data_IF_494964560111
#
_entry.id   IF_494964560111
#
_cell.length_a   1.000
_cell.length_b   1.000
_cell.length_c   1.000
_cell.angle_alpha   90.00
_cell.angle_beta   90.00
_cell.angle_gamma   90.00
#
_symmetry.space_group_name_H-M   'P 1'
#
loop_
_entity.id
_entity.type
_entity.pdbx_description
1 polymer ?
#
# COMPACT_ATOMS: atom_id res chain seq x y z
N UNK A 1 2.16 12.74 -12.05
CA UNK A 1 1.44 13.77 -11.95
C UNK A 1 1.85 14.68 -10.30
N UNK A 2 1.60 15.99 -10.18
CA UNK A 2 2.24 17.01 -9.83
C UNK A 2 1.77 16.77 -8.11
N UNK A 3 2.74 16.87 -7.41
CA UNK A 3 2.60 16.46 -5.53
C UNK A 3 1.43 17.76 -5.75
N UNK A 4 0.33 17.33 -4.80
CA UNK A 4 -0.43 18.05 -3.60
C UNK A 4 0.49 19.15 -2.63
N UNK A 5 0.62 20.63 -2.40
CA UNK A 5 1.08 21.18 -1.32
C UNK A 5 0.90 20.52 0.36
N UNK A 6 -0.39 20.52 0.13
CA UNK A 6 -1.08 19.66 1.80
C UNK A 6 -0.21 18.27 1.73
N UNK A 7 0.20 17.73 1.18
CA UNK A 7 0.76 16.47 1.08
C UNK A 7 2.43 16.53 1.54
N UNK A 8 3.13 17.74 0.87
CA UNK A 8 4.56 17.80 1.26
C UNK A 8 4.34 18.61 2.45
N UNK A 9 3.34 19.12 2.51
CA UNK A 9 3.58 20.05 4.44
C UNK A 9 2.90 19.07 5.42
N UNK A 10 2.03 18.10 5.32
CA UNK A 10 1.68 16.56 6.48
C UNK A 10 3.00 16.01 6.07
N UNK A 11 3.88 15.37 5.09
CA UNK A 11 5.16 14.57 5.66
C UNK A 11 5.78 15.51 6.21
N UNK A 12 6.18 16.86 5.99
CA UNK A 12 7.26 17.85 6.99
C UNK A 12 6.39 17.42 8.53
N UNK A 13 5.56 17.74 8.85
CA UNK A 13 5.20 17.52 10.40
C UNK A 13 4.86 16.16 10.50
N UNK A 14 4.62 15.06 9.31
CA UNK A 14 4.86 13.85 10.38
C UNK A 14 6.78 13.31 11.01
N UNK A 15 7.53 14.10 9.46
CA UNK A 15 9.07 13.87 9.85
C UNK A 15 9.18 14.06 11.39
N UNK A 16 8.74 15.48 12.11
CA UNK A 16 9.25 16.38 13.04
C UNK A 16 8.71 15.46 14.23
N UNK A 17 7.89 14.55 14.14
CA UNK A 17 7.28 13.70 15.09
C UNK A 17 7.53 12.37 15.28
N UNK A 18 8.40 12.18 14.22
CA UNK A 18 8.47 10.60 13.95
C UNK A 18 9.82 10.03 13.95
N UNK A 19 10.82 9.29 14.48
CA UNK A 19 12.39 8.30 14.28
C UNK A 19 12.46 9.13 12.71
N UNK A 20 13.32 8.88 12.31
CA UNK A 20 13.59 8.37 11.19
C UNK A 20 13.81 6.97 10.71
N UNK A 21 13.60 6.56 9.42
CA UNK A 21 13.48 5.22 9.10
C UNK A 21 14.41 5.13 7.87
N UNK A 22 15.44 4.31 7.72
CA UNK A 22 16.71 4.00 7.01
C UNK A 22 15.85 2.96 5.90
N UNK A 23 16.52 3.05 4.65
CA UNK A 23 16.37 2.71 3.75
C UNK A 23 16.91 1.22 3.24
N UNK A 24 16.88 0.10 2.95
CA UNK A 24 18.35 -1.02 2.56
C UNK A 24 17.77 -1.25 1.51
N UNK A 25 18.23 -1.38 -0.07
CA UNK A 25 18.43 -1.57 -1.06
C UNK A 25 19.20 -3.21 -1.24
N UNK A 26 18.36 -4.22 -1.47
CA UNK A 26 19.08 -5.78 -1.57
C UNK A 26 19.56 -5.84 -3.04
N UNK A 27 19.04 -4.83 -3.87
CA UNK A 27 19.71 -4.63 -5.44
C UNK A 27 18.97 -3.49 -5.94
N UNK A 28 19.86 -2.44 -6.43
CA UNK A 28 19.55 -1.03 -6.86
C UNK A 28 18.32 -1.00 -7.63
N UNK A 29 17.39 0.19 -7.35
CA UNK A 29 16.38 0.07 -8.26
C UNK A 29 17.19 0.86 -9.94
N UNK A 30 16.39 0.53 -10.53
CA UNK A 30 16.88 0.56 -12.22
C UNK A 30 16.00 1.92 -12.40
N UNK A 31 14.73 1.89 -12.26
CA UNK A 31 14.37 3.05 -12.78
C UNK A 31 13.27 2.43 -13.59
N UNK A 32 12.82 1.01 -13.79
CA UNK A 32 11.89 0.11 -14.94
C UNK A 32 10.33 0.64 -14.08
N UNK A 33 9.43 -0.04 -14.72
CA UNK A 33 8.06 -0.27 -14.62
C UNK A 33 8.09 -1.17 -13.04
N UNK A 34 7.90 -0.19 -11.74
CA UNK A 34 7.73 -1.14 -10.43
C UNK A 34 6.70 -1.27 -9.94
N UNK A 35 6.39 -2.01 -9.43
CA UNK A 35 5.14 -2.08 -7.53
C UNK A 35 5.71 -2.74 -6.40
N UNK A 36 5.84 -1.90 -5.53
CA UNK A 36 6.53 -2.13 -4.41
C UNK A 36 5.27 -2.69 -3.28
N UNK A 37 5.57 -3.97 -3.02
CA UNK A 37 4.53 -4.50 -1.99
C UNK A 37 4.87 -4.77 -0.58
N UNK A 38 4.72 -4.00 0.18
CA UNK A 38 5.19 -3.84 1.34
C UNK A 38 4.57 -4.84 2.24
N UNK A 39 5.06 -5.55 3.57
CA UNK A 39 3.71 -5.75 4.31
C UNK A 39 3.84 -4.11 5.53
N UNK A 40 2.31 -4.76 5.69
CA UNK A 40 1.88 -3.77 6.59
C UNK A 40 2.01 -3.19 8.13
N UNK A 41 3.37 -4.32 8.84
CA UNK A 41 3.74 -3.08 8.92
C UNK A 41 2.71 -2.55 10.89
N UNK A 42 1.53 -2.99 11.09
CA UNK A 42 -0.19 -2.47 11.52
C UNK A 42 0.04 -1.13 10.98
N UNK A 43 -0.35 -0.08 11.17
CA UNK A 43 -0.75 1.15 10.95
C UNK A 43 0.87 1.99 9.95
N UNK A 44 1.53 1.56 10.46
CA UNK A 44 3.40 2.16 9.87
C UNK A 44 3.57 2.27 8.94
N UNK A 45 3.69 0.38 8.57
CA UNK A 45 4.15 0.63 6.85
C UNK A 45 3.37 1.80 6.07
N UNK A 46 2.33 1.83 6.10
CA UNK A 46 2.07 2.62 4.64
C UNK A 46 2.09 4.42 5.31
N UNK A 47 2.35 4.59 6.53
CA UNK A 47 2.69 6.06 6.58
C UNK A 47 4.38 6.12 6.38
N UNK A 48 5.31 5.02 6.52
CA UNK A 48 6.57 4.88 6.35
C UNK A 48 6.84 5.10 4.88
N UNK A 49 6.27 4.57 4.30
CA UNK A 49 6.47 4.25 2.99
C UNK A 49 5.69 5.80 2.04
N UNK A 50 4.87 6.18 2.82
CA UNK A 50 4.66 7.53 1.88
C UNK A 50 5.51 8.63 2.57
N UNK A 51 6.25 8.45 4.01
CA UNK A 51 7.20 9.91 4.29
C UNK A 51 8.42 9.85 4.27
N UNK A 52 8.99 7.97 4.50
CA UNK A 52 10.43 7.99 4.84
C UNK A 52 11.22 7.06 3.18
N UNK A 53 10.27 6.68 2.17
CA UNK A 53 10.87 6.14 1.33
C UNK A 53 11.57 6.88 0.44
N UNK A 54 12.32 6.02 -0.23
CA UNK A 54 12.76 7.29 -1.04
C UNK A 54 12.32 7.86 -2.05
N UNK A 55 11.68 7.06 -2.92
CA UNK A 55 10.91 7.09 -3.65
C UNK A 55 9.63 7.91 -3.67
N UNK A 56 9.23 8.82 -2.34
CA UNK A 56 8.23 9.13 -2.15
C UNK A 56 7.31 10.17 -2.88
N UNK A 57 8.07 10.61 -3.93
CA UNK A 57 7.20 11.83 -4.82
C UNK A 57 6.82 10.81 -6.02
N UNK A 58 7.27 9.60 -6.31
CA UNK A 58 6.73 8.79 -7.78
C UNK A 58 5.76 7.91 -6.88
N UNK A 59 5.92 7.11 -5.75
CA UNK A 59 4.69 5.91 -5.05
C UNK A 59 3.20 6.40 -5.01
N UNK A 60 2.74 5.19 -5.60
CA UNK A 60 1.01 6.06 -5.79
C UNK A 60 0.40 4.76 -5.01
N UNK A 61 0.12 4.92 -3.26
CA UNK A 61 0.21 3.93 -2.38
C UNK A 61 -1.83 3.59 -3.02
N UNK A 62 -1.50 1.95 -3.35
CA UNK A 62 -2.93 1.79 -3.07
C UNK A 62 -3.17 1.58 -1.62
N UNK A 63 -5.32 2.30 -1.24
CA UNK A 63 -6.14 2.37 -0.29
C UNK A 63 -7.75 2.17 -1.22
N UNK A 64 -8.00 1.78 0.40
CA UNK A 64 -9.13 1.11 0.18
C UNK A 64 -10.18 2.26 0.11
N UNK A 65 -11.05 2.93 -1.27
CA UNK A 65 -11.49 3.80 -1.24
C UNK A 65 -12.81 4.19 -0.51
N UNK A 66 -13.30 3.35 0.41
CA UNK A 66 -13.83 3.53 1.72
C UNK A 66 -12.87 4.36 2.76
N UNK A 67 -11.80 4.48 2.99
CA UNK A 67 -11.30 5.20 4.23
C UNK A 67 -11.15 6.65 4.03
N UNK A 68 -11.17 6.75 2.49
CA UNK A 68 -11.37 8.19 1.99
C UNK A 68 -12.81 9.03 1.94
N UNK A 69 -14.33 8.50 2.35
CA UNK A 69 -15.30 8.46 2.53
C UNK A 69 -15.57 8.77 4.03
N UNK A 70 -15.80 9.78 4.25
CA UNK A 70 -15.95 10.63 5.53
C UNK A 70 -17.43 9.92 6.07
N UNK A 71 -18.89 9.33 5.03
CA UNK A 71 -19.66 8.51 5.87
C UNK A 71 -19.47 6.86 5.86
N UNK A 72 -18.55 6.71 5.41
CA UNK A 72 -18.18 5.18 5.40
C UNK A 72 -17.08 4.75 6.33
N UNK A 73 -16.12 5.35 6.27
CA UNK A 73 -14.99 5.71 7.53
C UNK A 73 -15.24 5.14 9.16
N UNK A 74 -16.50 5.62 9.36
CA UNK A 74 -16.59 5.13 10.95
C UNK A 74 -16.93 3.49 11.18
N UNK A 75 -17.66 3.26 10.09
CA UNK A 75 -17.88 2.35 10.34
C UNK A 75 -16.91 1.08 9.70
N UNK A 76 -15.71 1.36 8.64
CA UNK A 76 -14.95 0.34 8.92
C UNK A 76 -13.82 0.75 10.14
N UNK A 77 -13.47 1.87 10.70
CA UNK A 77 -13.00 1.65 11.78
C UNK A 77 -13.36 0.91 12.75
N UNK A 78 -14.90 0.54 12.96
CA UNK A 78 -15.34 -0.10 13.67
C UNK A 78 -14.97 -1.95 13.36
N UNK A 79 -15.29 -2.00 12.42
CA UNK A 79 -15.18 -3.32 11.73
C UNK A 79 -13.48 -3.80 11.65
N UNK A 80 -12.92 -2.73 11.48
CA UNK A 80 -10.85 -3.39 11.34
C UNK A 80 -10.40 -3.49 13.06
N UNK A 81 -11.60 -3.25 13.49
CA UNK A 81 -10.58 -3.35 15.18
C UNK A 81 -9.52 -2.72 15.67
N UNK A 82 -9.84 -1.55 15.41
CA UNK A 82 -8.33 -0.33 15.51
C UNK A 82 -8.55 -0.40 17.23
N UNK A 83 -9.18 -1.20 18.24
CA UNK A 83 -8.65 -1.09 19.46
C UNK A 83 -9.28 -2.64 20.02
N UNK A 84 -8.59 -2.98 21.08
CA UNK A 84 -9.00 -4.05 22.13
C UNK A 84 -10.52 -4.29 22.33
N UNK A 85 -11.01 -4.76 21.54
CA UNK A 85 -12.70 -5.05 22.05
C UNK A 85 -12.76 -5.26 23.63
N UNK A 86 -11.53 -6.10 24.40
CA UNK A 86 -11.90 -6.22 25.73
C UNK A 86 -11.96 -5.29 26.72
N UNK A 87 -10.84 -4.12 26.09
CA UNK A 87 -10.27 -3.37 26.78
C UNK A 87 -11.96 -2.73 27.64
N UNK A 88 -11.79 -2.26 29.00
CA UNK A 88 -12.57 -1.53 29.37
C UNK A 88 -13.06 -0.24 29.29
N UNK A 89 -11.90 0.27 28.34
CA UNK A 89 -12.09 1.83 27.51
C UNK A 89 -12.69 1.53 26.20
N UNK A 90 -13.17 0.38 25.58
CA UNK A 90 -13.65 0.16 24.18
C UNK A 90 -14.87 1.20 23.89
N UNK A 91 -16.03 0.64 24.86
CA UNK A 91 -16.85 1.96 24.70
C UNK A 91 -16.73 3.18 24.52
N UNK A 92 -15.66 4.30 25.22
CA UNK A 92 -15.01 5.41 24.51
C UNK A 92 -14.21 5.30 23.51
N UNK A 93 -13.74 4.24 23.21
CA UNK A 93 -13.09 4.17 21.65
C UNK A 93 -14.26 4.20 20.82
N UNK A 94 -15.08 3.22 20.80
CA UNK A 94 -16.44 3.25 19.73
C UNK A 94 -16.67 4.73 19.03
N UNK A 95 -17.23 5.14 21.01
CA UNK A 95 -17.68 6.76 20.72
C UNK A 95 -16.87 7.63 19.88
N UNK A 96 -15.42 7.70 20.20
CA UNK A 96 -14.56 9.15 20.02
C UNK A 96 -14.05 8.51 18.61
N UNK A 97 -13.29 7.61 18.22
CA UNK A 97 -12.12 7.39 17.48
C UNK A 97 -12.77 7.27 16.15
N UNK A 98 -14.04 6.26 15.83
CA UNK A 98 -14.85 6.82 14.29
C UNK A 98 -14.89 7.77 13.58
N UNK A 99 -15.31 8.94 15.24
CA UNK A 99 -15.40 10.42 14.59
C UNK A 99 -14.39 10.89 14.50
N UNK A 100 -13.14 11.24 15.03
CA UNK A 100 -12.16 11.52 14.82
C UNK A 100 -11.56 11.78 13.54
N UNK A 101 -11.48 9.83 13.42
CA UNK A 101 -10.89 9.67 12.19
C UNK A 101 -11.45 9.88 10.76
N UNK A 102 -13.05 10.34 11.00
CA UNK A 102 -13.84 10.78 9.72
C UNK A 102 -14.03 12.13 9.98
N UNK A 103 -13.23 12.56 10.57
CA UNK A 103 -12.46 14.51 10.51
C UNK A 103 -11.48 14.42 9.91
N UNK A 104 -10.32 13.28 10.08
CA UNK A 104 -9.00 13.82 10.35
C UNK A 104 -8.24 12.88 8.94
N UNK A 105 -9.00 11.24 8.72
CA UNK A 105 -8.54 10.97 7.39
C UNK A 105 -8.48 10.86 6.35
N UNK A 106 -10.15 11.28 5.89
CA UNK A 106 -10.12 11.72 4.35
C UNK A 106 -9.10 12.91 3.79
N UNK A 107 -9.41 14.18 4.95
CA UNK A 107 -8.57 15.07 4.26
C UNK A 107 -6.99 14.69 3.84
N UNK A 108 -6.57 13.49 4.79
CA UNK A 108 -4.94 13.48 4.63
C UNK A 108 -4.92 12.61 3.44
N UNK A 109 -5.73 11.27 3.18
CA UNK A 109 -5.84 10.35 2.40
C UNK A 109 -6.06 11.24 0.32
N UNK A 110 -6.83 12.24 1.32
CA UNK A 110 -7.29 13.18 -0.17
C UNK A 110 -5.89 13.91 -0.94
N UNK A 111 -4.98 14.02 0.16
CA UNK A 111 -3.70 14.70 -0.07
C UNK A 111 -2.80 13.93 -0.83
N UNK A 112 -2.82 12.51 -0.37
CA UNK A 112 -2.00 11.85 -0.26
C UNK A 112 -2.19 11.54 -2.73
N UNK A 113 -1.09 11.42 -2.87
CA UNK A 113 -1.05 10.52 -4.15
C UNK A 113 -1.44 9.15 -4.48
N UNK A 114 -2.49 8.98 -3.52
CA UNK A 114 -2.66 7.34 -3.54
C UNK A 114 -3.57 6.77 -5.10
N UNK A 115 -3.82 5.70 -5.17
CA UNK A 115 -5.12 5.14 -6.28
C UNK A 115 -5.95 4.22 -5.14
N UNK A 116 -7.34 4.57 -5.83
CA UNK A 116 -8.53 4.61 -4.55
C UNK A 116 -8.73 3.04 -5.09
N UNK A 117 -8.57 2.12 -4.46
CA UNK A 117 -9.28 0.36 -4.26
C UNK A 117 -10.25 0.70 -4.29
N UNK A 118 -11.41 -0.14 -4.99
CA UNK A 118 -12.94 -0.49 -5.09
C UNK A 118 -12.83 -1.76 -5.41
N UNK A 119 -13.64 -2.79 -4.28
CA UNK A 119 -14.14 -4.22 -4.64
C UNK A 119 -15.23 -4.32 -5.37
N UNK A 120 -15.84 -3.37 -5.93
CA UNK A 120 -17.07 -3.53 -6.90
C UNK A 120 -16.54 -3.18 -8.09
N UNK A 121 -18.05 -3.17 -8.81
CA UNK A 121 -17.70 -2.85 -10.40
C UNK A 121 -16.29 -2.10 -10.79
N UNK A 122 -16.23 -1.23 -10.19
CA UNK A 122 -15.22 -0.31 -10.12
C UNK A 122 -13.65 -0.59 -10.41
N UNK A 123 -13.35 -1.96 -9.67
CA UNK A 123 -11.76 -2.37 -9.87
C UNK A 123 -11.33 -2.19 -10.67
N UNK A 124 -12.02 -2.46 -11.98
CA UNK A 124 -10.95 -1.76 -13.06
C UNK A 124 -10.50 -0.67 -13.23
N UNK A 125 -11.37 0.76 -12.41
CA UNK A 125 -10.23 1.43 -12.36
C UNK A 125 -9.11 1.91 -11.30
N UNK A 126 -9.26 0.90 -10.68
CA UNK A 126 -7.68 0.69 -9.79
C UNK A 126 -7.11 0.25 -10.48
N UNK A 127 -7.18 -0.75 -11.48
CA UNK A 127 -6.12 -1.03 -12.35
C UNK A 127 -5.91 0.05 -13.56
N UNK A 128 -6.94 0.68 -13.95
CA UNK A 128 -6.63 1.70 -15.14
C UNK A 128 -5.68 2.68 -14.65
N UNK A 129 -6.02 2.87 -12.97
CA UNK A 129 -4.87 4.26 -12.96
C UNK A 129 -3.65 3.61 -12.73
N UNK A 130 -3.77 2.55 -11.89
CA UNK A 130 -2.02 1.76 -12.21
C UNK A 130 -1.35 1.93 -13.07
N UNK A 131 -2.12 1.05 -13.91
CA UNK A 131 -1.46 1.46 -15.74
C UNK A 131 -0.84 2.95 -15.63
N UNK A 132 -1.80 3.43 -16.04
CA UNK A 132 -1.11 4.97 -16.23
C UNK A 132 -0.07 5.52 -14.98
N UNK A 133 -0.37 5.15 -13.74
CA UNK A 133 0.67 5.33 -13.15
C UNK A 133 2.33 4.90 -13.36
N UNK A 134 2.32 3.40 -13.78
CA UNK A 134 3.10 3.18 -14.75
C UNK A 134 4.09 3.65 -15.74
N UNK A 135 2.80 3.87 -16.34
CA UNK A 135 3.73 4.66 -17.92
C UNK A 135 4.09 5.89 -17.75
N UNK A 136 3.58 6.83 -16.66
CA UNK A 136 4.23 7.78 -16.10
C UNK A 136 5.64 8.12 -15.25
N UNK A 137 5.75 6.70 -15.07
CA UNK A 137 6.92 6.53 -14.06
C UNK A 137 6.79 6.66 -12.64
N UNK A 138 5.50 6.35 -12.24
CA UNK A 138 4.89 6.50 -11.11
C UNK A 138 5.25 4.89 -10.48
N UNK A 139 5.21 4.82 -9.14
CA UNK A 139 5.02 3.20 -8.69
C UNK A 139 4.37 2.74 -7.61
N UNK A 140 2.80 2.54 -7.99
CA UNK A 140 2.21 1.76 -7.53
C UNK A 140 2.83 0.95 -5.88
N UNK A 141 2.27 1.68 -4.91
CA UNK A 141 2.54 0.71 -3.88
C UNK A 141 1.25 -0.31 -3.19
N UNK A 142 1.32 -1.79 -3.04
CA UNK A 142 0.02 -2.33 -2.75
C UNK A 142 0.54 -3.09 -1.25
N UNK A 143 -0.32 -3.04 -0.57
CA UNK A 143 -0.01 -3.86 0.77
C UNK A 143 -1.05 -5.00 0.36
N UNK A 144 -0.48 -5.82 -0.03
CA UNK A 144 -1.06 -7.09 -0.22
C UNK A 144 -1.45 -8.02 0.64
N UNK A 145 -1.07 -7.96 1.87
CA UNK A 145 -1.87 -8.93 2.73
C UNK A 145 -2.89 -8.65 3.06
N UNK A 146 -4.31 -10.11 2.95
CA UNK A 146 -5.06 -9.90 3.32
C UNK A 146 -5.40 -9.07 4.95
N UNK A 147 -6.41 -8.08 5.38
CA UNK A 147 -6.18 -7.28 6.34
C UNK A 147 -7.68 -8.45 6.89
N UNK A 148 -7.03 -9.41 7.72
CA UNK A 148 -7.86 -9.94 8.46
C UNK A 148 -7.91 -9.70 10.25
N UNK A 149 -8.31 -7.98 10.47
CA UNK A 149 -8.28 -7.32 10.75
C UNK A 149 -7.01 -6.61 11.45
N UNK A 150 -6.62 -5.54 12.33
CA UNK A 150 -5.43 -4.75 12.56
C UNK A 150 -4.61 -5.90 13.52
N UNK A 151 -5.13 -7.33 14.14
CA UNK A 151 -4.57 -8.15 14.98
C UNK A 151 -3.74 -9.39 14.41
N UNK A 152 -4.43 -9.92 13.42
CA UNK A 152 -4.15 -11.31 12.30
C UNK A 152 -2.93 -10.88 11.68
N UNK A 153 -1.95 -11.42 11.91
CA UNK A 153 -0.85 -11.52 11.09
C UNK A 153 -1.27 -12.80 9.89
N UNK A 154 -2.10 -12.19 8.99
CA UNK A 154 -2.62 -13.07 7.72
C UNK A 154 -1.40 -12.70 6.65
N UNK A 155 -0.62 -14.44 6.78
CA UNK A 155 0.43 -14.92 6.10
C UNK A 155 -0.24 -15.23 3.94
N UNK A 156 -1.55 -14.90 3.93
CA UNK A 156 -1.86 -15.32 2.64
C UNK A 156 -1.87 -13.58 2.00
N UNK A 157 -1.88 -13.31 0.69
CA UNK A 157 -1.75 -12.56 -0.34
C UNK A 157 -3.31 -12.20 -0.82
N UNK A 158 -3.92 -11.46 -1.71
CA UNK A 158 -4.46 -10.98 -1.71
C UNK A 158 -4.25 -11.07 -3.33
N UNK A 159 -4.82 -12.25 -4.04
CA UNK A 159 -4.41 -12.62 -5.38
C UNK A 159 -4.44 -11.69 -6.55
N UNK A 160 -5.45 -10.91 -6.38
CA UNK A 160 -5.78 -10.10 -7.55
C UNK A 160 -4.99 -9.09 -7.87
N UNK A 161 -3.81 -8.17 -7.09
CA UNK A 161 -2.97 -6.92 -7.62
C UNK A 161 -2.10 -7.77 -8.51
N UNK A 162 -1.78 -9.17 -8.82
CA UNK A 162 -1.19 -9.46 -9.53
C UNK A 162 -1.31 -9.26 -11.18
N UNK A 163 -2.95 -9.47 -11.39
CA UNK A 163 -3.34 -8.74 -12.52
C UNK A 163 -2.68 -7.59 -13.36
N UNK A 164 -2.61 -6.88 -12.65
CA UNK A 164 -1.71 -5.35 -12.93
C UNK A 164 -0.19 -5.54 -14.12
N UNK A 165 0.23 -6.94 -13.73
CA UNK A 165 1.36 -6.70 -14.59
C UNK A 165 0.74 -7.07 -16.22
N UNK A 166 -0.05 -8.48 -16.21
CA UNK A 166 -0.53 -8.68 -17.70
C UNK A 166 -1.67 -7.55 -18.40
N UNK A 167 -2.24 -6.75 -17.80
CA UNK A 167 -2.77 -5.63 -18.09
C UNK A 167 -1.63 -4.33 -18.59
N UNK A 168 -0.61 -4.07 -17.65
CA UNK A 168 -0.12 -3.26 -18.00
C UNK A 168 0.80 -3.80 -19.19
N UNK A 169 1.45 -4.58 -19.26
CA UNK A 169 1.72 -5.70 -20.74
C UNK A 169 1.05 -5.14 -22.05
N UNK A 170 0.02 -5.46 -21.95
CA UNK A 170 -1.25 -5.83 -22.92
C UNK A 170 -1.33 -4.18 -23.16
N UNK A 171 -1.35 -3.19 -22.70
CA UNK A 171 -2.14 -1.75 -22.78
C UNK A 171 -0.43 -1.14 -23.51
N UNK A 172 0.70 -1.15 -22.98
CA UNK A 172 1.91 -0.21 -22.32
C UNK A 172 3.17 -1.24 -22.99
N UNK A 173 2.98 -2.34 -23.03
CA UNK A 173 4.34 -3.18 -23.18
C UNK A 173 5.29 -2.77 -21.94
N UNK A 174 4.56 -2.37 -21.02
CA UNK A 174 5.38 -2.69 -19.62
C UNK A 174 5.57 -3.70 -18.64
N UNK A 175 7.07 -4.22 -18.80
CA UNK A 175 7.15 -5.56 -18.35
C UNK A 175 7.45 -5.14 -16.52
N UNK A 176 6.60 -5.43 -15.83
CA UNK A 176 6.60 -5.01 -14.50
C UNK A 176 7.40 -6.06 -13.03
N UNK A 177 7.90 -5.34 -12.64
CA UNK A 177 9.11 -5.94 -11.48
C UNK A 177 8.18 -5.36 -10.20
N UNK A 178 7.92 -6.90 -9.30
CA UNK A 178 7.13 -6.68 -8.15
C UNK A 178 8.33 -6.60 -7.20
N UNK A 179 8.12 -5.78 -6.21
CA UNK A 179 9.43 -5.39 -5.51
C UNK A 179 8.87 -5.74 -3.74
N UNK A 180 9.16 -7.36 -2.92
CA UNK A 180 8.65 -7.18 -1.57
C UNK A 180 9.30 -6.35 -1.22
N UNK A 181 8.87 -5.77 0.06
CA UNK A 181 9.61 -4.65 1.20
C UNK A 181 9.00 -5.29 2.58
N UNK A 182 9.84 -5.08 3.21
CA UNK A 182 9.63 -5.52 4.90
C UNK A 182 9.82 -4.40 5.48
N UNK A 183 9.17 -3.44 5.89
CA UNK A 183 9.18 -2.25 7.05
C UNK A 183 9.16 -3.04 8.31
N UNK A 184 10.30 -2.93 8.90
CA UNK A 184 10.70 -3.12 10.17
C UNK A 184 10.03 -1.98 11.18
N UNK A 185 9.65 -2.06 12.21
CA UNK A 185 9.42 -0.83 13.21
C UNK A 185 10.62 -0.73 13.87
N UNK A 186 10.93 -2.19 15.00
CA UNK A 186 11.76 -2.20 15.99
C UNK A 186 13.07 -1.64 15.23
N UNK A 187 13.46 -2.02 13.90
CA UNK A 187 15.17 -1.89 13.52
C UNK A 187 15.04 -0.29 12.79
N UNK A 188 13.69 0.60 12.52
CA UNK A 188 13.33 1.40 11.80
C UNK A 188 13.70 0.99 10.55
N UNK A 189 13.31 0.16 9.84
CA UNK A 189 13.91 0.02 8.29
C UNK A 189 12.85 -0.25 7.27
N UNK A 190 13.06 -0.03 6.05
CA UNK A 190 12.41 -0.29 4.78
C UNK A 190 13.42 -1.17 4.07
N UNK A 191 13.37 -2.47 4.27
CA UNK A 191 14.35 -3.03 3.26
C UNK A 191 13.60 -3.47 2.11
N UNK A 192 14.17 -3.27 0.78
CA UNK A 192 13.87 -3.82 -0.66
C UNK A 192 14.23 -4.64 -0.81
N UNK A 193 13.35 -5.72 -1.48
CA UNK A 193 14.24 -6.87 -1.46
C UNK A 193 14.10 -6.84 -3.09
N UNK A 194 14.96 -8.03 -3.66
CA UNK A 194 15.71 -8.36 -5.14
C UNK A 194 13.47 -8.55 -5.88
N UNK A 195 13.74 -7.94 -6.75
CA UNK A 195 11.66 -8.26 -7.38
C UNK A 195 12.23 -9.56 -8.07
N UNK A 196 11.04 -10.02 -8.57
CA UNK A 196 10.22 -10.89 -9.48
C UNK A 196 9.66 -9.99 -10.67
N UNK A 197 10.14 -10.20 -11.63
CA UNK A 197 10.10 -9.53 -13.47
C UNK A 197 8.86 -10.61 -13.90
N UNK A 198 7.62 -9.99 -14.23
CA UNK A 198 6.51 -10.63 -15.13
C UNK A 198 7.15 -11.23 -16.46
N UNK A 199 6.92 -12.57 -16.63
CA UNK A 199 6.83 -13.08 -17.71
C UNK A 199 5.48 -13.22 -18.72
N UNK A 200 5.88 -11.98 -20.05
CA UNK A 200 4.43 -12.32 -20.77
C UNK A 200 4.25 -13.17 -20.88
N UNK A 201 5.35 -14.28 -21.37
CA UNK A 201 5.38 -15.38 -22.61
C UNK A 201 5.21 -16.71 -21.68
N UNK A 202 4.82 -16.74 -20.91
CA UNK A 202 4.33 -17.58 -19.46
C UNK A 202 2.91 -17.95 -19.59
N UNK A 203 2.60 -19.04 -19.35
CA UNK A 203 1.51 -19.50 -19.21
C UNK A 203 0.75 -18.41 -17.77
N UNK A 204 -0.64 -18.06 -18.34
CA UNK A 204 -0.80 -17.06 -16.77
C UNK A 204 -1.15 -17.11 -15.83
N UNK A 205 -1.30 -18.90 -15.77
CA UNK A 205 -1.75 -19.67 -14.25
C UNK A 205 -0.95 -19.66 -13.30
N UNK A 206 0.43 -20.29 -14.39
CA UNK A 206 1.57 -20.41 -13.96
C UNK A 206 2.37 -19.25 -13.52
N UNK A 207 2.57 -18.32 -14.07
CA UNK A 207 3.10 -16.99 -14.24
C UNK A 207 2.35 -16.61 -12.35
N UNK A 208 1.19 -16.44 -12.22
CA UNK A 208 0.33 -15.99 -11.23
C UNK A 208 0.55 -16.64 -10.01
N UNK A 209 0.85 -17.94 -10.21
CA UNK A 209 1.47 -18.62 -9.31
C UNK A 209 2.78 -18.30 -8.57
N UNK A 210 3.58 -18.42 -9.80
CA UNK A 210 5.22 -18.09 -9.69
C UNK A 210 5.29 -16.68 -8.48
N UNK A 211 4.49 -15.40 -8.88
CA UNK A 211 5.06 -13.99 -8.62
C UNK A 211 4.19 -14.21 -7.02
N UNK A 212 2.99 -14.58 -6.98
CA UNK A 212 2.51 -14.80 -5.19
C UNK A 212 3.20 -15.57 -4.89
N UNK A 213 4.22 -16.84 -4.97
CA UNK A 213 4.98 -17.42 -4.08
C UNK A 213 6.46 -16.81 -3.70
N UNK A 214 7.04 -16.07 -4.93
CA UNK A 214 7.67 -15.34 -4.48
C UNK A 214 7.42 -14.12 -3.43
N UNK A 215 6.24 -13.31 -3.87
CA UNK A 215 5.93 -12.04 -2.95
C UNK A 215 5.54 -13.24 -1.60
N UNK A 216 4.69 -14.22 -1.58
CA UNK A 216 4.57 -14.62 0.25
C UNK A 216 5.41 -15.41 1.21
N UNK A 217 6.35 -15.49 0.25
CA UNK A 217 7.91 -16.37 0.95
C UNK A 217 8.44 -14.76 1.38
N UNK A 218 8.42 -13.94 0.96
CA UNK A 218 9.20 -12.43 1.50
C UNK A 218 7.82 -11.41 2.40
N UNK A 219 7.24 -11.11 1.88
CA UNK A 219 6.41 -10.24 2.51
C UNK A 219 5.65 -11.05 3.81
N UNK A 220 6.52 -10.96 4.94
CA UNK A 220 5.95 -11.68 6.37
C UNK A 220 6.33 -10.79 7.19
N UNK A 221 5.65 -10.45 8.20
CA UNK A 221 5.32 -9.58 9.15
C UNK A 221 6.61 -10.36 10.29
#
# INVERSE_FOLDING_TARGET
>A
MALKKSYRLLRQCVKLFTPKVKTVWEVPYDGGPAVFCPNHARAWGPIDMCVYFPLWRTVRPWYNAGVADRERLPAYIRNDNWWDPKSPLAPLYDAVIPRLGALVMPPVIHSTPGIPVYYDAKVYTTFKQSVEALKNGDQPVIFAQYPDGYRSHSESLSRGFVLLAPMAWRKAKLKVKFYPVHVDQDERTITVMAPVEYDPDAPWEEEQQRLLDYLGERVKD
#
